data_IF_327802712271
#
_entry.id   IF_327802712271
#
_cell.length_a   1.000
_cell.length_b   1.000
_cell.length_c   1.000
_cell.angle_alpha   90.00
_cell.angle_beta   90.00
_cell.angle_gamma   90.00
#
_symmetry.space_group_name_H-M   'P 1'
#
loop_
_entity.id
_entity.type
_entity.pdbx_description
1 polymer ?
#
# COMPACT_ATOMS: atom_id res chain seq x y z
N UNK A 1 14.04 15.52 32.60
CA UNK A 1 12.85 15.69 31.94
C UNK A 1 12.56 14.95 30.89
N UNK A 2 12.27 13.64 30.81
CA UNK A 2 12.68 12.82 29.62
C UNK A 2 11.04 11.90 29.19
N UNK A 3 9.80 12.73 29.22
CA UNK A 3 8.36 12.56 29.26
C UNK A 3 7.18 12.54 27.48
N UNK A 4 8.74 13.34 26.84
CA UNK A 4 7.95 13.58 25.51
C UNK A 4 8.11 12.31 24.17
N UNK A 5 8.08 11.28 24.47
CA UNK A 5 8.33 10.41 23.54
C UNK A 5 7.21 8.94 23.70
N UNK A 6 6.51 8.91 25.21
CA UNK A 6 5.30 7.91 25.06
C UNK A 6 3.84 8.20 24.73
N UNK A 7 4.03 9.10 24.63
CA UNK A 7 2.38 9.99 24.72
C UNK A 7 1.86 9.57 22.76
N UNK A 8 3.54 10.25 21.99
CA UNK A 8 3.25 10.47 20.74
C UNK A 8 2.73 8.75 19.88
N UNK A 9 3.07 7.78 20.79
CA UNK A 9 3.32 6.14 20.72
C UNK A 9 1.73 5.63 20.98
N UNK A 10 0.94 6.65 22.35
CA UNK A 10 -0.32 6.20 22.49
C UNK A 10 -1.58 7.07 21.42
N UNK A 11 -0.81 8.61 20.76
CA UNK A 11 -1.74 9.02 19.84
C UNK A 11 -1.97 9.04 18.39
N UNK A 12 -0.78 8.01 18.11
CA UNK A 12 -0.57 7.73 17.02
C UNK A 12 0.15 6.11 16.88
N UNK A 13 -0.47 5.14 18.06
CA UNK A 13 -0.83 3.96 17.52
C UNK A 13 -2.38 3.81 17.11
N UNK A 14 -2.05 3.64 15.81
CA UNK A 14 -3.22 4.29 14.93
C UNK A 14 -4.28 3.45 15.26
N UNK A 15 -5.87 4.03 16.02
CA UNK A 15 -6.63 2.72 16.26
C UNK A 15 -7.06 1.60 15.11
N UNK A 16 -6.46 1.98 13.80
CA UNK A 16 -6.28 0.68 13.04
C UNK A 16 -5.40 -0.62 13.19
N UNK A 17 -4.32 0.00 13.80
CA UNK A 17 -3.42 -1.06 14.08
C UNK A 17 -3.87 -2.18 15.23
N UNK A 18 -4.72 -2.09 16.34
CA UNK A 18 -5.25 -2.60 16.90
C UNK A 18 -6.80 -3.37 16.36
N UNK A 19 -7.45 -2.78 15.87
CA UNK A 19 -8.55 -3.28 14.62
C UNK A 19 -8.14 -3.97 13.54
N UNK A 20 -6.84 -3.71 13.27
CA UNK A 20 -5.86 -4.89 12.10
C UNK A 20 -5.74 -5.84 12.70
N UNK A 21 -4.78 -6.02 13.96
CA UNK A 21 -4.52 -7.10 14.66
C UNK A 21 -5.57 -8.13 14.45
N UNK A 22 -6.47 -7.41 15.13
CA UNK A 22 -8.42 -8.28 15.36
C UNK A 22 -8.76 -9.02 14.17
N UNK A 23 -8.57 -7.79 12.90
CA UNK A 23 -9.11 -8.28 11.43
C UNK A 23 -8.16 -9.60 10.69
N UNK A 24 -7.25 -9.00 11.37
CA UNK A 24 -5.66 -10.69 10.48
C UNK A 24 -5.94 -11.72 11.78
N UNK A 25 -6.33 -11.58 12.38
CA UNK A 25 -6.35 -12.88 13.36
C UNK A 25 -7.93 -13.34 13.38
N UNK A 26 -9.02 -12.40 13.06
CA UNK A 26 -10.14 -13.50 12.53
C UNK A 26 -9.80 -13.89 11.42
N UNK A 27 -9.07 -13.19 10.03
CA UNK A 27 -9.14 -13.66 8.81
C UNK A 27 -8.20 -14.77 8.68
N UNK A 28 -7.59 -15.04 9.77
CA UNK A 28 -6.46 -16.24 9.78
C UNK A 28 -7.66 -17.37 10.61
N UNK A 29 -7.81 -17.18 11.72
CA UNK A 29 -8.59 -18.31 12.39
C UNK A 29 -9.53 -18.98 11.11
N UNK A 30 -10.51 -18.03 10.62
CA UNK A 30 -11.57 -18.26 10.18
C UNK A 30 -10.96 -19.06 8.73
N UNK A 31 -9.73 -18.38 7.96
CA UNK A 31 -9.31 -19.27 7.19
C UNK A 31 -8.67 -20.38 7.14
N UNK A 32 -7.80 -21.10 8.47
CA UNK A 32 -7.67 -21.92 9.00
C UNK A 32 -8.39 -22.95 9.07
N UNK A 33 -9.87 -22.31 9.74
CA UNK A 33 -11.09 -23.56 10.38
C UNK A 33 -11.51 -23.94 8.42
N UNK A 34 -11.42 -23.26 7.31
CA UNK A 34 -11.98 -23.45 6.48
C UNK A 34 -11.15 -24.46 5.36
N UNK A 35 -9.37 -23.95 5.92
CA UNK A 35 -8.70 -25.47 5.43
C UNK A 35 -8.50 -26.64 6.05
N UNK A 36 -9.02 -26.82 7.46
CA UNK A 36 -8.93 -28.13 8.05
C UNK A 36 -10.59 -28.56 7.49
N UNK A 37 -11.47 -28.04 7.55
CA UNK A 37 -12.74 -28.87 7.11
C UNK A 37 -12.86 -29.15 5.73
N UNK A 38 -11.64 -29.06 5.03
CA UNK A 38 -11.41 -30.02 4.04
C UNK A 38 -10.51 -31.02 4.17
N UNK A 39 -11.73 -32.18 4.09
CA UNK A 39 -11.80 -33.94 3.63
C UNK A 39 -10.76 -33.74 2.44
N UNK A 40 -9.82 -35.13 2.49
CA UNK A 40 -8.91 -35.39 1.78
C UNK A 40 -8.88 -35.31 0.28
N UNK A 41 -10.09 -35.54 -0.47
CA UNK A 41 -10.75 -35.69 -1.59
C UNK A 41 -11.10 -34.41 -2.51
N UNK A 42 -11.22 -33.42 -1.10
CA UNK A 42 -11.87 -32.26 -1.26
C UNK A 42 -10.71 -31.26 -1.53
N UNK A 43 -9.71 -31.58 -1.24
CA UNK A 43 -8.26 -30.66 -0.88
C UNK A 43 -7.90 -29.84 -2.35
N UNK A 44 -8.01 -30.50 -3.30
CA UNK A 44 -7.42 -30.07 -4.62
C UNK A 44 -8.37 -28.92 -5.44
N UNK A 45 -10.06 -29.20 -5.23
CA UNK A 45 -10.86 -28.44 -5.51
C UNK A 45 -10.81 -27.15 -4.94
N UNK A 46 -10.85 -26.90 -3.92
CA UNK A 46 -10.94 -26.33 -2.46
C UNK A 46 -9.51 -25.61 -2.65
N UNK A 47 -8.54 -26.35 -2.55
CA UNK A 47 -7.39 -25.65 -2.71
C UNK A 47 -7.17 -24.86 -3.88
N UNK A 48 -7.69 -25.45 -4.95
CA UNK A 48 -7.62 -24.29 -5.90
C UNK A 48 -8.27 -23.23 -5.99
N UNK A 49 -9.90 -23.65 -5.41
CA UNK A 49 -10.56 -22.31 -5.64
C UNK A 49 -10.35 -20.76 -4.45
N UNK A 50 -9.67 -21.83 -3.47
CA UNK A 50 -9.32 -20.77 -2.39
C UNK A 50 -7.91 -19.58 -2.72
N UNK A 51 -6.67 -20.76 -3.60
CA UNK A 51 -5.71 -19.95 -4.21
C UNK A 51 -6.59 -19.05 -4.83
N UNK A 52 -7.67 -19.34 -6.20
CA UNK A 52 -7.96 -18.27 -7.46
C UNK A 52 -8.86 -16.63 -6.72
N UNK A 53 -9.23 -17.06 -5.66
CA UNK A 53 -9.79 -16.32 -4.88
C UNK A 53 -9.37 -15.23 -4.32
N UNK A 54 -8.45 -16.01 -3.31
CA UNK A 54 -6.98 -15.21 -2.98
C UNK A 54 -6.05 -14.14 -3.96
N UNK A 55 -5.99 -15.31 -5.02
CA UNK A 55 -5.34 -14.18 -5.75
C UNK A 55 -6.12 -13.30 -6.64
N UNK A 56 -7.67 -13.56 -6.76
CA UNK A 56 -8.57 -12.05 -7.71
C UNK A 56 -8.77 -11.31 -5.93
N UNK A 57 -8.76 -11.70 -5.04
CA UNK A 57 -9.09 -10.84 -3.63
C UNK A 57 -7.87 -9.45 -3.60
N UNK A 58 -6.42 -9.92 -3.83
CA UNK A 58 -4.86 -9.37 -4.13
C UNK A 58 -5.36 -7.90 -5.45
N UNK A 59 -5.86 -8.50 -6.47
CA UNK A 59 -5.67 -7.53 -7.53
C UNK A 59 -6.17 -6.03 -7.36
N UNK A 60 -7.14 -5.58 -6.23
CA UNK A 60 -7.41 -3.99 -5.46
C UNK A 60 -5.89 -3.81 -4.85
N UNK A 61 -5.47 -4.34 -4.27
CA UNK A 61 -3.93 -4.16 -3.16
C UNK A 61 -3.14 -3.76 -4.25
N UNK A 62 -2.30 -4.79 -5.28
CA UNK A 62 -1.67 -4.99 -6.29
C UNK A 62 -1.64 -3.56 -7.40
N UNK A 63 -3.28 -3.23 -7.90
CA UNK A 63 -3.28 -2.10 -8.37
C UNK A 63 -3.16 -0.94 -7.73
N UNK A 64 -3.28 -0.99 -5.93
CA UNK A 64 -3.07 0.35 -5.97
C UNK A 64 -1.81 0.61 -5.16
N UNK A 65 -0.86 -0.48 -5.47
CA UNK A 65 1.02 -0.40 -5.13
C UNK A 65 1.52 0.30 -6.54
N UNK A 66 0.92 -0.75 -7.62
CA UNK A 66 1.66 -0.44 -8.68
C UNK A 66 1.22 0.92 -9.31
N UNK A 67 0.02 1.70 -9.02
CA UNK A 67 -0.60 3.19 -9.17
C UNK A 67 0.27 4.00 -8.00
N UNK A 68 0.58 3.54 -7.13
CA UNK A 68 1.57 4.62 -5.99
C UNK A 68 2.88 4.25 -6.64
N UNK A 69 3.39 3.62 -7.04
CA UNK A 69 4.39 3.46 -7.79
C UNK A 69 4.49 4.48 -9.12
N UNK A 70 3.34 3.89 -10.06
CA UNK A 70 3.58 4.64 -11.14
C UNK A 70 2.80 6.16 -10.93
N UNK A 71 2.54 6.51 -10.33
CA UNK A 71 1.97 8.03 -9.68
C UNK A 71 3.14 8.60 -8.97
N UNK A 72 4.27 7.97 -8.46
CA UNK A 72 5.37 8.60 -7.91
C UNK A 72 5.52 9.44 -9.06
N UNK A 73 5.53 11.22 -8.90
CA UNK A 73 5.78 12.04 -10.19
C UNK A 73 7.36 11.96 -9.98
N UNK A 74 7.93 11.87 -11.17
CA UNK A 74 9.42 12.30 -11.50
C UNK A 74 9.78 13.84 -11.07
N UNK A 75 9.46 14.15 -10.13
CA UNK A 75 9.31 15.48 -9.13
C UNK A 75 10.44 16.50 -10.00
N UNK A 76 11.84 15.44 -9.56
CA UNK A 76 13.33 15.90 -10.32
C UNK A 76 13.58 16.43 -11.26
N UNK A 77 13.08 15.70 -12.39
CA UNK A 77 13.11 15.85 -13.56
C UNK A 77 11.87 17.06 -14.36
N UNK A 78 10.92 17.23 -13.99
CA UNK A 78 10.01 18.22 -13.94
C UNK A 78 10.35 19.26 -13.39
N UNK A 79 10.70 19.45 -12.22
CA UNK A 79 11.05 20.87 -11.67
C UNK A 79 12.29 21.42 -12.74
N UNK A 80 13.63 20.46 -12.85
CA UNK A 80 14.42 20.61 -13.90
C UNK A 80 13.98 21.73 -15.05
N UNK A 81 13.16 20.78 -15.48
CA UNK A 81 12.21 21.46 -17.00
C UNK A 81 11.39 23.16 -16.68
N UNK A 82 11.05 23.16 -15.35
CA UNK A 82 10.45 24.61 -15.28
C UNK A 82 11.57 25.39 -14.16
N UNK A 83 12.75 25.18 -14.33
CA UNK A 83 14.18 26.09 -14.09
C UNK A 83 14.64 26.53 -15.32
N UNK A 84 14.70 25.74 -16.16
CA UNK A 84 15.50 25.81 -17.58
C UNK A 84 14.28 27.23 -18.56
N UNK A 85 12.90 26.88 -17.86
CA UNK A 85 11.80 27.97 -18.80
C UNK A 85 11.95 28.84 -17.92
N UNK A 86 12.45 28.94 -16.73
CA UNK A 86 12.95 30.25 -16.10
C UNK A 86 13.83 31.05 -16.70
N UNK A 87 14.85 30.10 -16.78
CA UNK A 87 16.33 30.57 -17.20
C UNK A 87 16.21 31.61 -18.50
N UNK A 88 14.98 30.57 -19.47
CA UNK A 88 15.31 30.95 -20.90
C UNK A 88 14.58 31.95 -21.68
N UNK A 89 13.78 32.51 -20.52
CA UNK A 89 12.73 33.66 -20.22
C UNK A 89 13.25 34.66 -19.81
N UNK A 90 14.65 34.72 -19.15
CA UNK A 90 15.41 36.06 -18.88
C UNK A 90 16.51 35.88 -19.64
N UNK A 91 16.86 35.39 -20.61
CA UNK A 91 17.80 35.53 -21.15
C UNK A 91 17.35 36.18 -22.94
N UNK A 92 15.70 36.64 -23.28
CA UNK A 92 15.18 36.74 -24.08
C UNK A 92 15.23 38.36 -23.97
N UNK A 93 15.06 38.65 -22.62
CA UNK A 93 14.60 39.79 -22.22
C UNK A 93 15.79 41.12 -22.85
N UNK A 94 17.68 40.18 -22.60
CA UNK A 94 18.54 40.90 -21.71
C UNK A 94 18.72 41.76 -23.68
N UNK A 95 18.28 40.91 -24.94
CA UNK A 95 18.92 41.11 -26.21
C UNK A 95 17.71 42.23 -27.26
N UNK A 96 17.04 42.72 -26.02
CA UNK A 96 16.00 44.43 -26.35
C UNK A 96 16.52 45.52 -26.45
#
# INVERSE_FOLDING_TARGET
MSQLSLDKFGENLPVSGIVAFSQVAIGLGAGLLVADNIRSDARRSAGVALITVGAAALIPVVWGIASKISSRPESSRAMRKKLEGIRGAYDTDIEQ
#
